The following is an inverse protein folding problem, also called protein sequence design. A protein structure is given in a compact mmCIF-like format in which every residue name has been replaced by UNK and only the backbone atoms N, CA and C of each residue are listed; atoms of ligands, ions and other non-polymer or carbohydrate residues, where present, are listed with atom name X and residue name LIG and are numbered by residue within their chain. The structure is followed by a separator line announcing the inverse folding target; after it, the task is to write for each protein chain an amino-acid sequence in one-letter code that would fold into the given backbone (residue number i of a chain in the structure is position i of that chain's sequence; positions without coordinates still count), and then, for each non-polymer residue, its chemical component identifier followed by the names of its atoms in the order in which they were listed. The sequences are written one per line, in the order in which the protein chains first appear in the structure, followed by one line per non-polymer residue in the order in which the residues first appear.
data_IF_849269404186
#
_entry.id   IF_849269404186
#
_cell.length_a   1.000
_cell.length_b   1.000
_cell.length_c   1.000
_cell.angle_alpha   90.00
_cell.angle_beta   90.00
_cell.angle_gamma   90.00
#
_symmetry.space_group_name_H-M   'P 1'
#
loop_
_entity.id
_entity.type
_entity.pdbx_description
1 polymer ?
#
# COMPACT_ATOMS: atom_id res chain seq x y z
N UNK A 1 27.92 -23.77 13.80
CA UNK A 1 28.59 -23.61 11.83
C UNK A 1 27.58 -22.45 12.18
N UNK A 2 27.47 -21.41 11.82
CA UNK A 2 26.75 -20.42 11.47
C UNK A 2 27.20 -19.55 10.57
N UNK A 3 26.38 -19.08 9.28
CA UNK A 3 26.64 -18.89 7.88
C UNK A 3 26.16 -17.16 7.97
N UNK A 4 27.37 -16.55 7.94
CA UNK A 4 26.95 -14.99 8.14
C UNK A 4 26.74 -14.81 6.97
N UNK A 5 25.85 -14.48 6.20
CA UNK A 5 24.62 -13.74 5.33
C UNK A 5 25.42 -12.03 5.12
N UNK A 6 26.48 -11.87 4.73
CA UNK A 6 26.92 -10.72 4.75
C UNK A 6 26.27 -10.14 3.78
N UNK A 7 25.41 -8.89 3.60
CA UNK A 7 24.48 -8.73 2.33
C UNK A 7 25.22 -7.35 1.48
N UNK A 8 25.99 -7.73 0.86
CA UNK A 8 26.64 -7.00 -0.28
C UNK A 8 25.59 -6.86 -1.58
N UNK A 9 25.15 -5.76 -1.88
CA UNK A 9 24.68 -4.85 -2.87
C UNK A 9 24.06 -3.94 -2.81
N UNK A 10 24.11 -2.55 -2.81
CA UNK A 10 23.36 -1.35 -3.02
C UNK A 10 24.30 -0.96 -4.37
N UNK A 11 23.04 -1.36 -5.33
CA UNK A 11 23.10 0.05 -6.51
C UNK A 11 21.69 -1.56 -7.18
N UNK A 12 21.10 -0.44 -8.04
CA UNK A 12 20.39 -1.04 -8.99
C UNK A 12 21.32 -1.21 -10.12
N UNK A 13 21.71 -2.83 -9.66
CA UNK A 13 22.81 -4.06 -9.95
C UNK A 13 21.58 -4.74 -11.57
N UNK A 14 22.85 -4.89 -12.55
CA UNK A 14 21.92 -4.66 -13.89
C UNK A 14 21.20 -6.33 -13.95
N UNK A 15 20.13 -6.61 -12.86
CA UNK A 15 19.42 -7.67 -13.88
C UNK A 15 18.98 -7.98 -14.81
N UNK A 16 19.02 -8.98 -15.43
CA UNK A 16 18.89 -9.32 -16.92
C UNK A 16 17.20 -8.68 -17.04
N UNK A 17 17.48 -7.49 -17.89
CA UNK A 17 16.09 -7.16 -18.27
C UNK A 17 15.05 -8.24 -18.87
N UNK A 18 13.60 -7.99 -17.64
CA UNK A 18 12.73 -8.91 -18.44
C UNK A 18 12.06 -8.52 -19.31
N UNK A 19 12.11 -9.67 -20.40
CA UNK A 19 11.48 -9.10 -21.24
C UNK A 19 9.50 -8.89 -20.79
N UNK A 20 9.50 -7.74 -21.02
CA UNK A 20 8.16 -7.62 -20.99
C UNK A 20 6.81 -8.19 -21.68
N UNK A 21 6.61 -8.71 -22.70
CA UNK A 21 6.35 -9.77 -23.06
C UNK A 21 5.82 -10.80 -22.52
N UNK A 22 6.72 -11.56 -22.39
CA UNK A 22 7.12 -12.83 -21.87
C UNK A 22 6.47 -12.59 -20.36
N UNK A 23 6.65 -11.28 -19.60
CA UNK A 23 6.60 -11.56 -18.24
C UNK A 23 4.59 -11.37 -18.28
N UNK A 24 4.26 -10.32 -19.21
CA UNK A 24 2.82 -10.10 -19.39
C UNK A 24 2.42 -11.58 -19.65
N UNK A 25 2.60 -12.39 -20.82
CA UNK A 25 2.50 -13.80 -21.14
C UNK A 25 2.07 -14.26 -19.97
N UNK A 26 3.06 -14.67 -18.92
CA UNK A 26 3.14 -15.65 -18.07
C UNK A 26 1.70 -15.13 -17.01
N UNK A 27 1.45 -13.70 -16.35
CA UNK A 27 0.96 -12.96 -15.72
C UNK A 27 -0.06 -13.25 -16.32
N UNK A 28 -0.74 -13.25 -17.92
CA UNK A 28 -2.20 -13.32 -18.63
C UNK A 28 -2.23 -15.18 -18.28
N UNK A 29 -1.55 -15.53 -18.13
CA UNK A 29 -1.57 -17.72 -17.96
C UNK A 29 -2.15 -17.66 -16.63
N UNK A 30 -0.93 -16.91 -15.66
CA UNK A 30 -1.11 -17.03 -14.21
C UNK A 30 -3.07 -16.52 -13.87
N UNK A 31 -3.66 -15.65 -14.48
CA UNK A 31 -5.25 -14.39 -13.85
C UNK A 31 -5.81 -15.89 -14.80
N UNK A 32 -5.67 -16.42 -15.70
CA UNK A 32 -6.90 -17.33 -16.39
C UNK A 32 -6.65 -18.62 -15.32
N UNK A 33 -5.77 -18.81 -15.12
CA UNK A 33 -5.55 -20.21 -13.92
C UNK A 33 -5.84 -19.93 -12.58
N UNK A 34 -6.02 -18.91 -11.94
CA UNK A 34 -6.36 -18.20 -10.84
C UNK A 34 -7.63 -17.12 -10.78
N UNK A 35 -8.75 -17.33 -11.91
CA UNK A 35 -9.92 -16.49 -11.38
C UNK A 35 -10.66 -16.47 -10.71
N UNK A 36 -11.18 -16.06 -10.06
CA UNK A 36 -11.93 -16.29 -9.23
C UNK A 36 -13.89 -15.45 -9.63
N UNK A 37 -14.81 -16.20 -9.19
CA UNK A 37 -15.81 -15.70 -8.87
C UNK A 37 -16.59 -14.87 -8.48
N UNK A 38 -16.24 -13.58 -7.06
CA UNK A 38 -16.87 -13.54 -6.09
C UNK A 38 -18.06 -13.77 -6.17
N UNK A 39 -19.35 -14.01 -6.87
CA UNK A 39 -20.67 -14.24 -6.78
C UNK A 39 -21.04 -15.30 -6.79
N UNK A 40 -20.04 -16.54 -6.83
CA UNK A 40 -20.05 -17.94 -6.74
C UNK A 40 -19.32 -18.33 -5.69
N UNK A 41 -18.28 -18.01 -6.03
CA UNK A 41 -17.02 -18.48 -4.57
C UNK A 41 -16.96 -18.11 -3.03
N UNK A 42 -17.72 -16.98 -3.04
CA UNK A 42 -18.33 -16.68 -1.40
C UNK A 42 -19.63 -16.92 -1.40
N UNK A 43 -20.41 -17.66 0.08
CA UNK A 43 -21.60 -18.45 -0.10
C UNK A 43 -22.48 -16.91 0.64
N UNK A 44 -22.76 -16.34 -0.39
CA UNK A 44 -23.72 -14.91 0.08
C UNK A 44 -25.00 -15.53 1.04
N UNK A 45 -25.18 -16.87 1.28
CA UNK A 45 -26.52 -17.26 1.46
C UNK A 45 -26.44 -17.69 3.23
N UNK A 46 -25.31 -17.64 3.48
CA UNK A 46 -24.44 -17.90 4.51
C UNK A 46 -25.36 -16.35 5.25
N UNK A 47 -25.63 -17.13 6.80
CA UNK A 47 -26.23 -15.29 7.87
C UNK A 47 -24.55 -15.45 8.29
N UNK A 48 -24.28 -14.08 8.96
CA UNK A 48 -22.93 -13.55 9.92
C UNK A 48 -22.84 -14.15 11.16
N UNK A 49 -21.99 -15.01 11.12
CA UNK A 49 -21.58 -15.64 12.86
C UNK A 49 -21.73 -14.78 13.87
N UNK A 50 -22.91 -14.91 14.48
CA UNK A 50 -23.14 -14.03 15.43
C UNK A 50 -21.97 -13.81 16.60
N UNK A 51 -21.29 -12.77 17.03
CA UNK A 51 -20.32 -12.16 17.90
C UNK A 51 -18.68 -12.21 17.28
N UNK A 52 -18.97 -13.06 15.64
CA UNK A 52 -18.08 -12.86 15.08
C UNK A 52 -17.63 -11.52 14.37
N UNK A 53 -16.07 -11.11 15.08
CA UNK A 53 -15.64 -10.17 14.16
C UNK A 53 -15.52 -9.63 12.50
N UNK A 54 -16.01 -8.19 12.30
CA UNK A 54 -15.10 -8.12 10.63
C UNK A 54 -13.83 -7.56 10.56
N UNK A 55 -13.29 -7.38 11.59
CA UNK A 55 -12.18 -6.77 11.51
C UNK A 55 -11.26 -7.23 12.54
N UNK A 56 -9.86 -7.80 12.54
CA UNK A 56 -9.22 -8.02 13.38
C UNK A 56 -8.83 -6.63 14.57
N UNK A 57 -9.12 -7.25 15.88
CA UNK A 57 -9.05 -5.95 17.14
C UNK A 57 -7.90 -5.38 16.68
N UNK A 58 -6.72 -6.23 16.64
CA UNK A 58 -5.66 -5.46 16.82
C UNK A 58 -4.86 -4.65 15.98
N UNK A 59 -5.89 -4.43 14.88
CA UNK A 59 -5.75 -3.49 13.39
C UNK A 59 -6.37 -2.14 13.92
N UNK A 60 -7.76 -2.40 15.16
CA UNK A 60 -8.73 -1.26 15.23
C UNK A 60 -7.77 0.08 15.54
N UNK A 61 -8.34 1.43 14.88
CA UNK A 61 -7.66 2.67 15.19
C UNK A 61 -7.68 3.38 16.51
N UNK A 62 -8.80 2.82 17.50
CA UNK A 62 -8.57 3.48 18.45
C UNK A 62 -8.30 2.17 19.60
N UNK A 63 -7.63 1.22 19.19
CA UNK A 63 -6.70 0.34 19.92
C UNK A 63 -6.06 1.09 21.10
N UNK A 64 -5.99 0.95 22.63
CA UNK A 64 -4.91 1.62 23.65
C UNK A 64 -5.46 3.01 23.91
N UNK A 65 -6.74 3.70 23.17
CA UNK A 65 -7.01 4.98 23.47
C UNK A 65 -7.67 4.65 24.52
N UNK A 66 -8.21 6.35 25.77
CA UNK A 66 -9.21 6.08 26.61
C UNK A 66 -10.29 6.07 25.85
N UNK A 67 -10.99 7.03 24.81
CA UNK A 67 -11.61 6.41 24.30
C UNK A 67 -12.59 4.58 23.91
N UNK A 68 -11.48 3.83 23.53
CA UNK A 68 -11.47 2.22 23.41
C UNK A 68 -11.31 1.62 24.64
N UNK A 69 -11.06 2.46 25.53
CA UNK A 69 -11.58 1.44 27.22
C UNK A 69 -12.83 1.55 27.75
N UNK A 70 -12.95 2.44 27.57
CA UNK A 70 -15.02 3.84 27.21
C UNK A 70 -15.94 2.45 26.58
N UNK A 71 -15.33 1.60 25.87
CA UNK A 71 -16.64 1.28 24.73
C UNK A 71 -16.59 0.01 25.58
N UNK A 72 -18.04 -0.52 25.15
CA UNK A 72 -18.49 -2.05 25.88
C UNK A 72 -18.08 -3.39 24.50
N UNK A 73 -17.77 -4.27 25.14
CA UNK A 73 -17.73 -5.34 23.60
C UNK A 73 -18.22 -5.17 22.31
N UNK A 74 -19.47 -5.20 22.56
CA UNK A 74 -20.38 -5.15 21.39
C UNK A 74 -20.11 -3.35 20.71
N UNK A 75 -20.12 -2.18 21.59
CA UNK A 75 -19.58 -0.90 20.74
C UNK A 75 -17.69 -1.96 20.23
N UNK A 76 -17.05 -2.52 20.34
CA UNK A 76 -15.90 -2.66 20.32
C UNK A 76 -15.88 -3.28 18.63
N UNK A 77 -16.84 -4.32 18.51
CA UNK A 77 -17.42 -5.15 17.58
C UNK A 77 -18.21 -4.47 16.42
N UNK A 78 -18.75 -3.36 16.51
CA UNK A 78 -19.39 -1.96 15.56
C UNK A 78 -18.02 -1.49 15.48
N UNK A 79 -17.34 -0.89 15.63
CA UNK A 79 -16.35 0.42 15.49
C UNK A 79 -15.29 -0.51 15.01
N UNK A 80 -14.96 -2.04 14.68
CA UNK A 80 -14.27 -2.53 14.09
C UNK A 80 -14.95 -2.97 12.72
N UNK A 81 -16.19 -2.95 12.99
CA UNK A 81 -17.05 -3.56 11.42
C UNK A 81 -17.33 -2.38 11.10
N UNK A 82 -17.22 -1.19 11.18
CA UNK A 82 -17.41 -0.08 10.44
C UNK A 82 -16.20 0.65 10.10
N UNK A 83 -15.12 0.22 11.05
CA UNK A 83 -13.42 0.77 10.34
C UNK A 83 -13.61 -0.09 8.84
N UNK A 84 -13.30 -1.01 9.44
CA UNK A 84 -13.83 -2.36 7.93
C UNK A 84 -13.95 -1.93 6.53
N UNK A 85 -15.55 -1.80 6.96
CA UNK A 85 -16.51 -1.23 5.98
C UNK A 85 -15.86 0.13 5.40
N UNK A 86 -15.25 1.09 6.10
CA UNK A 86 -15.05 1.95 5.72
C UNK A 86 -13.27 2.20 5.07
N UNK A 87 -12.91 1.00 5.21
CA UNK A 87 -11.49 0.29 4.44
C UNK A 87 -11.78 -0.02 2.82
N UNK A 88 -13.38 -1.23 2.93
CA UNK A 88 -13.86 -1.71 1.77
C UNK A 88 -14.21 -0.55 0.63
N UNK A 89 -14.85 0.42 1.48
CA UNK A 89 -15.46 1.73 0.46
C UNK A 89 -14.14 2.46 -0.31
N UNK A 90 -13.28 2.83 0.66
CA UNK A 90 -12.49 3.80 0.18
C UNK A 90 -11.74 2.76 -0.79
N UNK A 91 -11.02 1.30 -0.66
CA UNK A 91 -10.63 0.42 -2.04
C UNK A 91 -11.43 0.68 -3.04
N UNK A 92 -13.46 0.48 -3.03
CA UNK A 92 -13.40 0.86 -4.52
C UNK A 92 -13.48 2.30 -4.85
N UNK A 93 -13.68 3.09 -4.33
CA UNK A 93 -12.73 4.30 -4.80
C UNK A 93 -11.52 4.10 -5.59
N UNK A 94 -10.65 3.64 -4.80
CA UNK A 94 -9.06 3.90 -5.52
C UNK A 94 -9.30 2.65 -6.72
N UNK A 95 -10.11 1.57 -6.65
CA UNK A 95 -10.08 0.93 -7.96
C UNK A 95 -10.34 1.35 -9.03
N UNK A 96 -11.60 2.54 -8.85
CA UNK A 96 -12.15 3.06 -9.88
C UNK A 96 -11.68 4.37 -10.36
N UNK A 97 -10.32 5.04 -9.36
CA UNK A 97 -9.88 5.88 -9.62
C UNK A 97 -8.09 4.88 -10.55
N UNK A 98 -7.91 3.72 -10.37
CA UNK A 98 -6.69 2.78 -11.15
C UNK A 98 -7.63 2.72 -12.30
N UNK A 99 -8.86 2.33 -12.38
CA UNK A 99 -9.68 1.68 -13.88
C UNK A 99 -9.50 3.03 -14.62
N UNK A 100 -9.67 4.13 -14.33
CA UNK A 100 -9.22 5.37 -15.19
C UNK A 100 -7.90 5.62 -15.43
N UNK A 101 -6.76 5.29 -14.70
CA UNK A 101 -5.30 5.65 -15.14
C UNK A 101 -5.12 4.39 -16.37
N UNK A 102 -5.69 2.83 -16.12
CA UNK A 102 -5.02 1.76 -16.88
C UNK A 102 -5.72 2.04 -18.10
N UNK A 103 -7.27 2.28 -18.59
CA UNK A 103 -7.31 3.00 -19.56
C UNK A 103 -6.64 4.04 -20.41
N UNK A 104 -6.12 5.07 -19.54
CA UNK A 104 -5.07 6.21 -20.33
C UNK A 104 -3.73 5.58 -20.30
N UNK A 105 -3.01 4.78 -19.57
CA UNK A 105 -2.12 3.59 -20.17
C UNK A 105 -2.50 2.39 -21.34
N UNK A 106 -3.71 1.73 -21.37
CA UNK A 106 -4.37 1.07 -22.46
C UNK A 106 -4.67 2.42 -24.02
N UNK A 107 -4.74 3.28 -23.84
CA UNK A 107 -5.06 4.55 -24.56
C UNK A 107 -3.67 4.50 -25.37
N UNK A 108 -2.50 4.38 -24.98
CA UNK A 108 -0.95 5.03 -24.85
C UNK A 108 -0.12 3.76 -25.41
N UNK A 109 -0.57 2.51 -25.63
CA UNK A 109 -0.43 1.07 -25.56
C UNK A 109 -0.51 0.59 -26.61
N UNK A 110 0.55 0.08 -27.57
CA UNK A 110 0.31 -1.26 -28.67
C UNK A 110 -0.96 -2.06 -28.60
N UNK A 111 -1.71 -2.18 -29.56
CA UNK A 111 -2.86 -2.73 -29.14
C UNK A 111 -2.61 -4.27 -29.09
N UNK A 112 -1.89 -4.68 -29.76
CA UNK A 112 -1.67 -6.15 -29.92
C UNK A 112 -0.74 -6.95 -28.64
N UNK A 113 0.36 -5.77 -28.20
CA UNK A 113 1.10 -6.52 -26.97
C UNK A 113 0.21 -7.47 -25.99
N UNK A 114 0.93 -7.90 -25.37
CA UNK A 114 0.85 -8.75 -24.21
C UNK A 114 0.30 -8.00 -22.99
N UNK A 115 1.38 -7.10 -23.21
CA UNK A 115 1.14 -6.00 -22.01
C UNK A 115 -0.21 -5.18 -21.88
N UNK A 116 -0.82 -4.89 -22.92
CA UNK A 116 -1.93 -4.08 -23.66
C UNK A 116 -3.23 -4.92 -23.10
N UNK A 117 -2.97 -6.20 -23.54
CA UNK A 117 -4.19 -7.45 -22.76
C UNK A 117 -3.94 -7.40 -21.55
N UNK A 118 -2.74 -7.35 -20.67
CA UNK A 118 -2.93 -7.48 -19.17
C UNK A 118 -3.67 -6.48 -18.52
N UNK A 119 -3.23 -4.94 -18.99
CA UNK A 119 -3.78 -4.10 -18.38
C UNK A 119 -5.52 -4.25 -18.88
N UNK A 120 -6.29 -4.73 -19.62
CA UNK A 120 -7.57 -5.72 -19.64
C UNK A 120 -7.83 -5.90 -18.86
N UNK A 121 -7.12 -6.99 -18.43
CA UNK A 121 -6.98 -8.28 -17.37
C UNK A 121 -7.69 -7.30 -16.00
N UNK A 122 -6.32 -6.83 -15.52
CA UNK A 122 -6.62 -5.63 -14.29
C UNK A 122 -7.77 -5.08 -14.43
N UNK A 123 -8.12 -4.07 -15.05
CA UNK A 123 -9.57 -3.48 -15.58
C UNK A 123 -10.34 -4.34 -14.86
N UNK A 124 -10.80 -5.55 -15.57
CA UNK A 124 -11.73 -6.52 -15.60
C UNK A 124 -11.56 -7.33 -14.19
N UNK A 125 -10.81 -7.39 -13.20
CA UNK A 125 -10.60 -8.16 -11.88
C UNK A 125 -10.74 -6.72 -11.00
N UNK A 126 -10.05 -5.75 -11.35
CA UNK A 126 -10.66 -4.98 -10.42
C UNK A 126 -12.14 -4.44 -10.01
N UNK A 127 -12.82 -4.72 -11.59
CA UNK A 127 -14.06 -4.19 -11.82
C UNK A 127 -14.99 -5.37 -10.58
N UNK A 128 -14.38 -6.60 -10.91
CA UNK A 128 -14.70 -7.84 -10.07
C UNK A 128 -14.25 -8.01 -7.94
N UNK A 129 -13.24 -6.92 -8.29
CA UNK A 129 -13.11 -6.51 -6.21
C UNK A 129 -13.84 -5.92 -6.22
N UNK A 130 -14.01 -4.79 -6.86
CA UNK A 130 -15.10 -3.48 -6.71
C UNK A 130 -17.04 -3.90 -6.29
N UNK A 131 -16.79 -4.63 -7.23
CA UNK A 131 -18.03 -5.72 -6.75
C UNK A 131 -18.32 -6.56 -5.79
N UNK A 132 -17.09 -7.16 -5.23
CA UNK A 132 -16.81 -8.13 -4.32
C UNK A 132 -17.20 -7.29 -2.75
N UNK A 133 -16.52 -6.13 -2.75
CA UNK A 133 -16.01 -5.56 -1.75
C UNK A 133 -17.38 -4.97 -1.46
N UNK A 134 -18.45 -4.47 -2.58
CA UNK A 134 -19.65 -4.06 -2.08
C UNK A 134 -20.93 -4.74 -1.59
N UNK A 135 -20.45 -6.37 -2.26
CA UNK A 135 -21.46 -7.60 -1.57
C UNK A 135 -20.69 -7.57 -0.29
N UNK A 136 -19.97 -7.63 0.42
CA UNK A 136 -19.21 -7.73 1.65
C UNK A 136 -19.50 -6.25 2.59
N UNK A 137 -19.80 -5.07 2.15
CA UNK A 137 -20.35 -3.96 2.98
C UNK A 137 -21.60 -4.33 2.81
N UNK A 138 -23.06 -4.85 2.18
CA UNK A 138 -24.37 -5.20 2.23
C UNK A 138 -23.91 -5.85 3.09
N UNK A 139 -23.27 -7.52 3.23
CA UNK A 139 -23.99 -8.28 4.06
C UNK A 139 -23.53 -7.77 5.68
N UNK A 140 -22.80 -6.85 5.78
CA UNK A 140 -22.37 -6.36 7.30
C UNK A 140 -23.17 -5.34 7.39
N UNK A 141 -24.12 -5.03 6.34
CA UNK A 141 -24.93 -4.16 6.99
C UNK A 141 -26.42 -4.95 7.62
N UNK A 142 -26.96 -6.42 7.24
CA UNK A 142 -27.73 -7.36 7.24
C UNK A 142 -28.10 -7.46 9.13
N UNK A 143 -28.90 -6.83 9.17
CA UNK A 143 -28.91 -6.03 10.97
C UNK A 143 -28.67 -5.58 11.41
N UNK A 144 -27.80 -4.42 10.94
CA UNK A 144 -26.69 -3.42 12.06
C UNK A 144 -26.97 -1.98 11.21
N UNK A 145 -26.18 -1.58 11.86
CA UNK A 145 -26.15 0.09 11.64
C UNK A 145 -25.30 -0.05 10.23
N UNK A 146 -25.95 1.06 9.39
CA UNK A 146 -25.48 1.22 8.08
C UNK A 146 -24.26 1.64 7.88
N UNK A 147 -23.15 1.42 7.10
CA UNK A 147 -21.74 1.65 6.40
C UNK A 147 -22.10 2.22 5.63
N UNK A 148 -21.73 3.91 5.57
CA UNK A 148 -22.01 4.62 4.39
C UNK A 148 -20.42 5.56 4.69
N UNK A 149 -19.64 5.76 3.35
CA UNK A 149 -18.73 6.74 3.35
C UNK A 149 -18.57 7.47 2.38
N UNK A 150 -18.89 9.06 2.22
CA UNK A 150 -18.70 9.66 0.89
C UNK A 150 -17.71 10.44 1.21
N UNK A 151 -17.31 10.17 -0.40
CA UNK A 151 -15.72 10.83 -0.58
C UNK A 151 -16.47 12.34 -0.91
N UNK A 152 -15.55 12.86 -0.61
CA UNK A 152 -15.74 14.47 -0.98
C UNK A 152 -15.83 15.29 -2.13
N UNK A 153 -16.91 15.85 -2.55
CA UNK A 153 -17.46 16.18 -3.72
C UNK A 153 -16.09 16.80 -4.46
N UNK A 154 -15.33 17.48 -4.06
CA UNK A 154 -13.58 17.75 -4.44
C UNK A 154 -12.99 16.68 -5.40
N UNK A 155 -12.53 15.62 -4.18
CA UNK A 155 -11.84 14.47 -4.24
C UNK A 155 -12.59 13.70 -5.34
N UNK A 156 -14.31 13.85 -5.36
CA UNK A 156 -14.82 12.60 -6.82
C UNK A 156 -14.82 12.91 -7.63
N UNK A 157 -14.16 14.72 -8.17
CA UNK A 157 -14.00 14.79 -8.90
C UNK A 157 -12.41 14.55 -9.93
N UNK A 158 -11.68 15.44 -8.77
CA UNK A 158 -10.44 15.75 -9.03
C UNK A 158 -9.39 13.91 -8.99
N UNK A 159 -9.80 13.42 -8.61
CA UNK A 159 -9.12 11.59 -8.50
C UNK A 159 -9.53 11.53 -10.16
N UNK A 160 -10.04 11.15 -10.38
CA UNK A 160 -10.36 10.61 -12.20
C UNK A 160 -9.44 11.48 -12.75
N UNK A 161 -10.02 12.64 -12.69
CA UNK A 161 -9.20 14.28 -13.31
C UNK A 161 -7.63 14.19 -13.46
N UNK A 162 -6.98 13.91 -12.12
CA UNK A 162 -5.79 13.31 -11.96
C UNK A 162 -5.45 12.34 -13.00
N UNK A 163 -6.12 10.66 -12.48
CA UNK A 163 -6.35 9.65 -13.13
C UNK A 163 -5.65 9.74 -14.57
N UNK A 164 -6.55 10.45 -15.33
CA UNK A 164 -6.88 10.71 -16.79
C UNK A 164 -5.76 11.60 -17.21
N UNK A 165 -5.10 12.67 -16.64
CA UNK A 165 -3.99 13.71 -17.36
C UNK A 165 -3.03 13.89 -16.99
N UNK A 166 -2.54 13.05 -15.59
CA UNK A 166 -1.07 12.72 -15.07
C UNK A 166 -0.23 11.54 -16.28
N UNK A 167 0.76 12.20 -16.50
CA UNK A 167 1.70 11.39 -17.38
C UNK A 167 1.91 9.87 -16.81
N UNK A 168 1.86 8.93 -17.83
CA UNK A 168 1.35 7.31 -17.59
C UNK A 168 2.93 7.03 -17.56
N UNK A 169 3.44 6.34 -16.16
CA UNK A 169 4.85 6.23 -15.83
C UNK A 169 5.11 5.93 -14.78
N UNK A 170 6.05 5.84 -13.49
CA UNK A 170 6.79 5.68 -12.77
C UNK A 170 5.90 6.71 -11.41
N UNK A 171 5.77 7.38 -11.35
CA UNK A 171 4.79 8.21 -10.39
C UNK A 171 3.40 7.69 -10.52
N UNK A 172 2.54 7.78 -11.48
CA UNK A 172 1.19 7.08 -11.28
C UNK A 172 1.36 5.72 -11.12
N UNK A 173 2.46 4.62 -11.61
CA UNK A 173 2.15 3.64 -11.41
C UNK A 173 2.68 3.04 -9.28
N UNK A 174 3.81 4.52 -9.23
CA UNK A 174 4.04 4.43 -7.71
C UNK A 174 2.49 4.60 -6.22
N UNK A 175 1.61 5.55 -6.74
CA UNK A 175 0.54 5.81 -6.53
C UNK A 175 -0.30 4.66 -6.51
N UNK A 176 -0.31 3.94 -7.54
CA UNK A 176 -1.19 2.57 -7.33
C UNK A 176 -1.07 1.04 -6.81
N UNK A 177 0.36 1.33 -6.85
CA UNK A 177 1.24 0.61 -5.72
C UNK A 177 1.19 0.34 -4.85
N UNK A 178 1.03 2.13 -3.56
CA UNK A 178 0.94 2.35 -2.09
C UNK A 178 -0.31 1.85 -2.07
N UNK A 179 -1.39 2.28 -3.19
CA UNK A 179 -2.98 1.66 -2.07
C UNK A 179 -2.92 0.54 -2.21
N UNK A 180 -2.72 -0.30 -3.11
CA UNK A 180 -2.75 -1.75 -3.56
C UNK A 180 -2.37 -2.55 -2.29
N UNK A 181 -0.39 -1.96 -1.85
CA UNK A 181 -0.69 -2.81 -0.92
C UNK A 181 -1.11 -2.48 0.47
N UNK A 182 -1.50 -1.44 0.56
CA UNK A 182 -2.28 -1.16 2.23
C UNK A 182 -3.27 -1.85 2.19
N UNK A 183 -4.39 -2.43 1.00
CA UNK A 183 -4.99 -3.43 1.17
C UNK A 183 -4.89 -4.62 1.54
N UNK A 184 -3.73 -5.28 0.91
CA UNK A 184 -2.89 -6.47 0.65
C UNK A 184 -2.65 -6.73 2.15
N UNK A 185 -1.73 -5.69 2.43
CA UNK A 185 -1.34 -6.14 4.04
C UNK A 185 -2.41 -6.50 5.46
N UNK A 186 -3.48 -5.70 4.91
CA UNK A 186 -4.58 -6.20 6.12
C UNK A 186 -5.24 -7.49 5.59
N UNK A 187 -5.44 -7.82 4.19
CA UNK A 187 -5.77 -9.01 3.61
C UNK A 187 -5.66 -9.98 4.04
N UNK A 188 -3.91 -10.00 3.86
CA UNK A 188 -3.16 -11.01 3.74
C UNK A 188 -3.23 -11.30 5.61
N UNK A 189 -3.40 -10.53 6.06
CA UNK A 189 -3.76 -11.23 7.68
C UNK A 189 -4.78 -11.90 8.18
N UNK A 190 -6.08 -11.02 7.39
CA UNK A 190 -7.28 -11.61 7.55
C UNK A 190 -7.77 -12.69 7.06
N UNK A 191 -6.70 -12.64 6.31
CA UNK A 191 -7.49 -14.20 5.19
C UNK A 191 -7.46 -15.25 5.86
N UNK A 192 -6.19 -15.23 7.03
CA UNK A 192 -5.55 -16.22 8.03
C UNK A 192 -6.01 -16.30 9.50
N UNK A 193 -6.90 -15.37 10.05
CA UNK A 193 -6.99 -14.98 10.97
C UNK A 193 -8.77 -16.54 11.31
N UNK A 194 -9.06 -17.44 12.14
CA UNK A 194 -10.16 -18.22 11.97
C UNK A 194 -11.10 -17.49 12.69
N UNK A 195 -10.57 -16.30 13.35
CA UNK A 195 -11.61 -15.49 14.58
C UNK A 195 -12.75 -14.37 13.10
N UNK A 196 -12.57 -14.46 12.43
CA UNK A 196 -13.24 -13.51 11.61
C UNK A 196 -14.18 -14.26 10.95
N UNK A 197 -15.14 -13.03 10.73
CA UNK A 197 -16.56 -13.66 9.27
C UNK A 197 -16.05 -14.14 8.23
N UNK A 198 -16.12 -15.56 7.77
CA UNK A 198 -16.00 -16.78 6.92
C UNK A 198 -16.19 -15.31 5.20
N UNK A 199 -17.61 -14.65 5.15
CA UNK A 199 -17.35 -14.03 4.05
C UNK A 199 -16.37 -12.55 3.83
N UNK A 200 -15.87 -12.28 4.67
CA UNK A 200 -14.66 -11.15 4.83
C UNK A 200 -13.10 -12.03 5.19
N UNK A 201 -12.89 -13.10 5.50
CA UNK A 201 -11.87 -13.84 5.10
C UNK A 201 -12.28 -14.41 4.00
N UNK A 202 -12.86 -15.51 3.17
CA UNK A 202 -13.04 -15.55 1.82
C UNK A 202 -12.90 -14.35 0.39
N UNK A 203 -13.45 -13.18 0.50
CA UNK A 203 -13.37 -11.88 0.14
C UNK A 203 -11.36 -11.69 0.21
N UNK A 204 -11.41 -11.95 1.17
CA UNK A 204 -9.57 -10.95 1.26
C UNK A 204 -8.41 -12.33 0.66
N UNK A 205 -8.96 -13.57 0.65
CA UNK A 205 -8.36 -14.41 -0.07
C UNK A 205 -8.04 -14.41 -1.35
N UNK A 206 -9.06 -14.27 -2.01
CA UNK A 206 -9.92 -14.08 -3.14
C UNK A 206 -8.95 -12.86 -3.94
N UNK A 207 -9.05 -11.58 -3.37
CA UNK A 207 -8.31 -10.62 -3.41
C UNK A 207 -6.59 -10.18 -3.39
N UNK A 208 -6.20 -10.96 -2.45
CA UNK A 208 -4.78 -11.60 -2.15
C UNK A 208 -3.90 -12.18 -3.34
N UNK A 209 -4.92 -13.29 -3.84
CA UNK A 209 -4.58 -14.15 -4.70
C UNK A 209 -4.79 -13.54 -6.07
N UNK A 210 -5.44 -12.80 -6.29
CA UNK A 210 -5.44 -11.89 -7.60
C UNK A 210 -4.32 -11.02 -8.10
N UNK A 211 -3.93 -10.35 -6.48
CA UNK A 211 -3.53 -8.80 -6.16
C UNK A 211 -2.19 -8.98 -6.36
N UNK A 212 -1.49 -10.10 -6.02
CA UNK A 212 -0.19 -10.61 -6.16
C UNK A 212 0.92 -10.09 -7.12
N UNK A 213 -0.25 -10.33 -8.39
CA UNK A 213 0.11 -10.21 -10.12
C UNK A 213 0.56 -9.11 -10.15
N UNK A 214 -0.82 -7.55 -9.96
CA UNK A 214 -1.11 -6.31 -9.78
C UNK A 214 0.12 -5.95 -9.09
N UNK A 215 0.42 -5.99 -7.97
CA UNK A 215 1.80 -5.63 -7.51
C UNK A 215 3.07 -5.76 -7.90
N UNK A 216 3.41 -6.98 -8.49
CA UNK A 216 4.41 -7.24 -9.35
C UNK A 216 4.28 -6.45 -10.68
N UNK A 217 3.38 -6.34 -11.68
CA UNK A 217 3.65 -5.92 -12.35
C UNK A 217 3.78 -4.02 -12.38
N UNK A 218 2.93 -3.44 -11.16
CA UNK A 218 3.40 -2.23 -11.06
C UNK A 218 4.79 -1.99 -10.22
N UNK A 219 5.57 -2.93 -9.97
CA UNK A 219 6.88 -2.92 -9.31
C UNK A 219 7.48 -2.45 -10.51
N UNK A 220 7.74 -3.76 -11.48
CA UNK A 220 8.27 -3.72 -12.39
C UNK A 220 8.40 -2.52 -13.49
N UNK A 221 7.01 -1.98 -13.73
CA UNK A 221 6.73 -0.63 -14.46
C UNK A 221 7.34 0.65 -13.26
N UNK A 222 7.75 0.42 -11.95
CA UNK A 222 7.50 1.72 -11.29
C UNK A 222 9.55 1.51 -11.66
N UNK A 223 10.27 0.48 -11.52
CA UNK A 223 11.49 0.55 -11.54
C UNK A 223 11.63 0.47 -13.20
N UNK A 224 11.60 0.14 -13.79
CA UNK A 224 11.41 0.78 -15.47
C UNK A 224 11.57 1.73 -15.84
N UNK A 225 10.12 2.76 -15.61
CA UNK A 225 9.52 4.10 -15.75
C UNK A 225 10.74 4.97 -14.81
N UNK A 226 11.09 4.77 -13.50
CA UNK A 226 12.20 4.96 -12.82
C UNK A 226 13.82 5.14 -13.31
N UNK A 227 14.02 4.40 -14.06
CA UNK A 227 15.66 4.39 -14.47
C UNK A 227 15.22 5.10 -16.04
N UNK A 228 14.37 5.08 -16.99
CA UNK A 228 13.91 5.71 -18.00
C UNK A 228 13.55 7.22 -17.65
N UNK A 229 13.29 7.94 -16.26
CA UNK A 229 12.84 8.98 -16.42
C UNK A 229 14.29 10.09 -15.67
N UNK A 230 14.11 11.04 -16.16
CA UNK A 230 14.70 11.94 -16.29
C UNK A 230 14.89 12.41 -14.65
N UNK A 231 15.34 13.53 -14.46
CA UNK A 231 15.40 14.40 -13.09
C UNK A 231 14.20 14.39 -12.20
N UNK A 232 13.30 15.35 -13.49
CA UNK A 232 11.81 15.63 -12.72
C UNK A 232 10.76 14.41 -12.72
N UNK A 233 10.91 13.37 -13.75
CA UNK A 233 10.33 12.17 -13.54
C UNK A 233 10.55 11.29 -12.29
N UNK A 234 11.89 11.68 -11.67
CA UNK A 234 12.30 10.82 -10.75
C UNK A 234 11.76 12.03 -9.16
N UNK A 235 12.39 12.96 -9.36
CA UNK A 235 11.63 13.53 -8.32
C UNK A 235 10.06 13.27 -8.23
N UNK A 236 9.55 13.37 -8.55
CA UNK A 236 7.84 13.08 -8.58
C UNK A 236 7.44 12.42 -8.19
N UNK A 237 8.60 10.72 -8.52
CA UNK A 237 8.17 9.51 -8.50
C UNK A 237 8.32 9.17 -6.70
N UNK A 238 9.87 10.33 -6.32
CA UNK A 238 9.92 9.61 -4.98
C UNK A 238 8.70 10.83 -4.12
N UNK A 239 8.51 11.62 -4.11
CA UNK A 239 7.92 12.71 -3.47
C UNK A 239 6.00 11.74 -3.97
N UNK A 240 5.61 11.13 -4.66
CA UNK A 240 4.44 10.26 -4.61
C UNK A 240 4.63 9.29 -3.92
N UNK A 241 5.50 8.49 -3.44
CA UNK A 241 5.93 7.25 -2.84
C UNK A 241 5.54 8.20 -1.58
N UNK A 242 6.49 8.97 -1.26
CA UNK A 242 6.40 9.67 0.32
C UNK A 242 4.70 10.33 0.59
N UNK A 243 4.29 11.06 -0.18
CA UNK A 243 3.28 11.51 -0.20
C UNK A 243 1.99 10.91 0.30
N UNK A 244 1.94 9.73 -0.89
CA UNK A 244 1.31 8.29 -0.45
C UNK A 244 1.30 8.13 0.73
N UNK A 245 2.46 7.50 1.24
CA UNK A 245 2.76 7.13 2.47
C UNK A 245 2.28 7.70 3.85
N UNK A 246 1.79 8.71 3.48
CA UNK A 246 1.51 10.21 4.62
C UNK A 246 0.00 10.12 4.49
N UNK A 247 -0.11 10.13 3.33
CA UNK A 247 -2.10 10.32 2.78
C UNK A 247 -2.70 8.95 2.77
N UNK A 248 -2.29 7.76 2.38
CA UNK A 248 -3.19 6.66 1.98
C UNK A 248 -3.84 5.94 3.56
N UNK A 249 -3.11 6.13 4.29
CA UNK A 249 -3.56 5.64 5.73
C UNK A 249 -4.55 6.37 6.56
N UNK A 250 -4.99 7.54 5.65
CA UNK A 250 -5.80 9.20 6.58
C UNK A 250 -7.56 8.20 6.21
N UNK A 251 -7.64 8.08 5.14
CA UNK A 251 -9.42 8.62 4.12
C UNK A 251 -10.29 7.16 5.17
N UNK A 252 -9.42 5.74 5.53
CA UNK A 252 -10.53 5.24 6.23
C UNK A 252 -10.99 5.09 7.50
N UNK A 253 -9.45 6.24 8.33
CA UNK A 253 -9.94 7.14 9.73
C UNK A 253 -10.56 8.06 9.52
N UNK A 254 -11.03 8.81 8.66
CA UNK A 254 -12.20 10.29 8.41
C UNK A 254 -13.39 9.85 8.01
N UNK A 255 -13.86 8.78 8.27
CA UNK A 255 -15.22 8.39 7.85
C UNK A 255 -15.78 8.75 9.45
N UNK A 256 -16.43 9.83 9.64
CA UNK A 256 -17.25 9.84 10.95
C UNK A 256 -18.33 8.92 11.17
N UNK A 257 -19.26 8.03 10.16
CA UNK A 257 -20.30 7.32 10.85
C UNK A 257 -19.57 6.38 12.04
N UNK A 258 -18.14 5.78 11.50
CA UNK A 258 -18.10 4.79 12.55
C UNK A 258 -17.57 5.10 14.23
N UNK A 259 -17.22 6.56 14.07
CA UNK A 259 -17.79 6.91 15.26
C UNK A 259 -18.64 7.25 16.22
N UNK A 260 -19.69 7.30 15.27
CA UNK A 260 -21.16 7.94 15.57
C UNK A 260 -21.35 6.81 16.09
N UNK A 261 -21.44 5.78 15.21
CA UNK A 261 -21.97 4.39 15.44
C UNK A 261 -22.03 3.75 16.69
N UNK A 262 -20.64 3.98 17.64
CA UNK A 262 -20.86 3.73 18.95
C UNK A 262 -20.69 5.09 19.95
N UNK A 263 -20.81 6.02 19.30
CA UNK A 263 -21.48 7.15 20.05
C UNK A 263 -20.23 8.12 20.85
N UNK A 264 -19.37 8.13 19.87
CA UNK A 264 -18.15 8.92 20.08
C UNK A 264 -18.44 10.19 19.18
N UNK A 265 -17.91 11.49 19.27
CA UNK A 265 -18.06 12.37 18.83
C UNK A 265 -16.95 12.34 17.50
N UNK A 266 -17.02 12.31 16.17
CA UNK A 266 -16.13 12.05 14.98
C UNK A 266 -14.89 13.19 15.10
N UNK A 267 -14.81 14.49 15.93
CA UNK A 267 -13.65 14.93 15.97
C UNK A 267 -12.46 14.67 17.20
N UNK A 268 -13.08 14.01 18.07
CA UNK A 268 -12.46 13.22 18.89
C UNK A 268 -11.73 11.69 19.09
N UNK A 269 -12.52 10.75 18.04
CA UNK A 269 -12.60 9.77 17.48
C UNK A 269 -11.56 10.50 16.31
N UNK A 270 -11.15 11.00 15.41
CA UNK A 270 -10.29 11.52 14.85
C UNK A 270 -9.00 11.63 15.12
N UNK A 271 -8.94 12.48 15.92
CA UNK A 271 -7.83 13.00 17.08
C UNK A 271 -7.07 11.70 17.42
N UNK A 272 -7.90 10.98 18.37
CA UNK A 272 -7.55 9.76 18.96
C UNK A 272 -6.95 8.35 18.04
N UNK A 273 -7.48 8.28 17.11
CA UNK A 273 -7.52 7.48 15.96
C UNK A 273 -5.83 8.19 15.42
N UNK A 274 -5.39 9.18 14.78
CA UNK A 274 -4.32 9.87 14.37
C UNK A 274 -3.54 9.77 15.20
N UNK A 275 -3.59 10.32 16.29
CA UNK A 275 -2.50 10.51 17.67
C UNK A 275 -2.02 9.35 18.50
N UNK A 276 -3.05 8.43 18.36
CA UNK A 276 -2.37 7.54 19.28
C UNK A 276 -1.33 6.37 18.45
N UNK A 277 -0.29 5.64 19.97
CA UNK A 277 0.29 4.68 19.42
C UNK A 277 -0.23 3.69 18.44
N UNK A 278 -0.89 3.21 18.42
CA UNK A 278 -2.07 2.25 17.26
C UNK A 278 -1.53 2.54 15.81
N UNK A 279 -1.87 3.67 15.39
CA UNK A 279 -1.63 4.60 14.20
C UNK A 279 -0.53 4.19 13.77
N UNK A 280 0.82 4.73 14.46
CA UNK A 280 2.01 3.95 13.84
C UNK A 280 2.63 2.60 13.63
N UNK A 281 1.94 1.87 14.43
CA UNK A 281 2.05 0.27 14.28
C UNK A 281 1.05 0.01 13.33
N UNK A 282 -0.04 0.37 12.91
CA UNK A 282 -0.40 -0.23 11.80
C UNK A 282 0.11 0.78 10.49
N UNK A 283 0.32 1.66 10.55
CA UNK A 283 1.24 2.54 9.33
C UNK A 283 2.55 1.63 9.13
N UNK A 284 2.91 1.51 10.02
CA UNK A 284 4.12 0.46 9.83
C UNK A 284 3.85 -1.10 9.43
N UNK A 285 3.23 -1.23 9.83
CA UNK A 285 2.47 -2.52 9.00
C UNK A 285 2.12 -2.92 8.01
N UNK A 286 1.26 -1.97 7.45
CA UNK A 286 0.21 -2.17 5.95
C UNK A 286 1.75 -1.34 5.08
N UNK A 287 2.64 0.09 5.66
CA UNK A 287 3.59 0.28 4.50
C UNK A 287 5.22 0.17 4.58
N UNK A 288 5.25 -1.09 5.66
CA UNK A 288 6.76 -1.01 6.50
C UNK A 288 7.45 -1.80 4.99
N UNK A 289 6.68 -2.89 4.10
CA UNK A 289 7.14 -3.27 2.88
C UNK A 289 7.37 -2.52 1.58
N UNK A 290 6.38 -1.47 1.50
CA UNK A 290 6.74 -0.34 0.64
C UNK A 290 7.43 0.53 0.90
N UNK A 291 7.80 0.88 2.50
CA UNK A 291 9.22 1.36 2.63
C UNK A 291 10.88 0.45 2.48
N UNK A 292 10.86 -0.32 2.57
CA UNK A 292 12.11 -1.32 2.42
C UNK A 292 12.04 -1.16 0.71
N UNK A 293 10.91 -1.85 -0.08
CA UNK A 293 11.10 -1.86 -1.75
C UNK A 293 11.40 -0.13 -2.11
N UNK A 294 10.83 0.51 -1.53
CA UNK A 294 11.52 1.81 -2.20
C UNK A 294 12.85 2.65 -2.10
N UNK A 295 13.45 2.09 -0.78
CA UNK A 295 14.58 2.11 0.00
C UNK A 295 15.42 1.26 -0.77
N UNK A 296 15.47 0.34 -1.40
CA UNK A 296 16.12 -1.08 -1.69
C UNK A 296 16.44 -0.70 -3.20
N UNK A 297 15.33 -0.05 -4.31
CA UNK A 297 15.79 0.49 -5.38
C UNK A 297 15.70 2.04 -5.21
N UNK A 298 16.21 2.60 -4.57
CA UNK A 298 17.06 3.56 -4.32
C UNK A 298 16.39 4.99 -4.86
N UNK A 299 15.09 4.95 -4.39
CA UNK A 299 13.91 5.82 -4.31
C UNK A 299 13.58 6.52 -3.71
N UNK A 300 13.59 5.86 -2.42
CA UNK A 300 13.69 6.87 -1.09
C UNK A 300 14.81 7.80 -0.98
N UNK A 301 14.77 8.77 -1.37
CA UNK A 301 16.21 9.98 -1.15
C UNK A 301 16.17 11.38 -1.10
N UNK A 302 16.75 11.63 -0.64
CA UNK A 302 16.87 13.48 -0.74
C UNK A 302 15.80 13.79 0.59
N UNK A 303 16.51 15.02 0.91
CA UNK A 303 15.79 15.30 2.60
C UNK A 303 14.82 15.60 2.49
N UNK A 304 13.24 15.97 1.48
CA UNK A 304 12.18 16.63 1.48
C UNK A 304 11.57 14.75 2.10
N UNK A 305 11.54 14.12 0.72
CA UNK A 305 11.04 12.46 0.62
C UNK A 305 11.71 11.64 1.61
N UNK A 306 12.64 11.54 2.37
CA UNK A 306 12.60 11.18 3.76
C UNK A 306 11.89 11.65 5.02
N UNK A 307 12.06 13.33 5.13
CA UNK A 307 11.49 13.77 5.99
C UNK A 307 9.96 13.36 5.75
N UNK A 308 9.10 13.31 4.41
CA UNK A 308 7.52 12.80 4.84
C UNK A 308 7.20 11.72 5.00
N UNK A 309 8.34 10.44 4.81
CA UNK A 309 8.28 9.03 5.38
C UNK A 309 8.23 9.05 6.70
N UNK A 310 9.04 9.90 7.56
CA UNK A 310 9.20 9.87 8.74
C UNK A 310 8.03 10.51 9.46
N UNK A 311 7.10 11.48 9.09
CA UNK A 311 6.22 11.89 9.44
C UNK A 311 4.69 11.31 9.19
N UNK A 312 4.91 10.46 8.34
CA UNK A 312 4.27 9.25 7.92
C UNK A 312 3.98 8.04 9.20
N UNK A 313 4.92 8.08 10.04
CA UNK A 313 5.64 7.07 11.06
C UNK A 313 5.28 5.59 10.69
N UNK A 314 5.40 5.74 8.95
CA UNK A 314 5.20 4.10 8.23
C UNK A 314 6.79 3.48 8.22
N UNK A 315 7.98 4.42 8.25
CA UNK A 315 9.12 3.48 8.31
C UNK A 315 9.45 2.41 9.08
N UNK A 316 9.74 1.50 8.61
CA UNK A 316 10.86 0.14 9.79
C UNK A 316 11.60 0.54 9.86
N UNK A 317 12.17 0.37 11.84
CA UNK A 317 13.33 0.63 12.28
C UNK A 317 15.00 0.50 11.69
N UNK A 318 14.90 -0.61 10.77
CA UNK A 318 15.84 -0.86 10.06
C UNK A 318 15.81 -0.26 8.74
N UNK A 319 15.21 0.44 7.95
CA UNK A 319 15.05 1.60 7.43
C UNK A 319 15.68 2.89 8.01
N UNK A 320 14.54 3.08 9.01
CA UNK A 320 15.40 4.48 10.07
C UNK A 320 16.89 4.53 10.72
N UNK A 321 17.33 3.26 10.70
CA UNK A 321 18.82 2.78 10.90
C UNK A 321 19.80 2.75 9.49
N UNK A 322 19.42 2.83 8.21
CA UNK A 322 19.68 2.83 7.08
C UNK A 322 20.13 4.39 6.68
N UNK A 323 18.67 5.08 6.99
CA UNK A 323 18.45 6.49 6.54
C UNK A 323 19.78 7.69 7.47
N UNK A 324 19.72 7.02 9.18
CA UNK A 324 20.74 7.83 9.44
C UNK A 324 22.01 7.48 9.42
N UNK A 325 22.67 6.28 9.36
CA UNK A 325 23.91 6.02 8.86
C UNK A 325 24.46 6.96 7.55
N UNK A 326 23.63 7.12 6.45
CA UNK A 326 23.60 7.46 5.16
C UNK A 326 24.00 9.09 6.03
N UNK A 327 23.17 9.52 6.22
CA UNK A 327 23.05 10.94 6.78
C UNK A 327 24.57 11.46 7.65
N UNK A 328 24.97 10.42 8.52
CA UNK A 328 26.49 10.63 9.02
C UNK A 328 27.70 10.78 8.14
N UNK A 329 27.84 9.77 6.98
CA UNK A 329 28.36 9.65 6.50
C UNK A 329 28.83 11.16 4.99
N UNK A 330 27.59 11.66 5.41
CA UNK A 330 27.79 13.00 3.80
C UNK A 330 27.91 14.20 4.90
N UNK A 331 27.64 14.40 5.98
CA UNK A 331 28.33 15.39 6.83
C UNK A 331 29.67 15.23 7.76
N UNK A 332 30.30 14.61 7.24
CA UNK A 332 31.75 14.35 7.50
C UNK A 332 32.88 14.69 6.39
N UNK A 333 33.05 16.51 6.80
CA UNK A 333 33.58 16.80 5.63
C UNK A 333 35.03 16.01 5.77
N UNK A 334 35.68 15.71 4.97
CA UNK A 334 37.26 14.99 4.88
C UNK A 334 37.77 15.86 5.32
N UNK A 335 38.40 15.69 6.39
CA UNK A 335 40.17 15.88 6.88
C UNK A 335 40.57 15.51 6.19
N UNK A 336 40.97 16.38 5.14
CA UNK A 336 42.41 16.52 4.20
C UNK A 336 43.61 16.62 5.27
N UNK A 337 43.84 14.91 5.56
CA UNK A 337 45.40 14.70 6.42
C UNK A 337 46.37 14.98 5.57
N UNK A 338 47.04 16.31 5.84
CA UNK A 338 48.44 16.01 4.87
C UNK A 338 49.58 14.69 5.04
N UNK A 339 49.46 13.75 4.33
CA UNK A 339 50.92 13.28 4.43
C UNK A 339 51.94 13.06 4.09
N UNK A 340 52.72 13.66 5.01
CA UNK A 340 54.28 14.40 4.60
C UNK A 340 54.74 13.17 4.52
N UNK A 341 55.45 13.57 3.37
CA UNK A 341 56.26 13.09 2.47
C UNK A 341 57.95 12.10 2.96
N UNK A 342 57.70 10.95 3.23
CA UNK A 342 58.87 10.17 3.67
C UNK A 342 59.72 9.85 2.50
N UNK A 343 61.47 10.83 2.79
CA UNK A 343 61.88 10.69 1.92
C UNK A 343 62.63 9.27 1.82
N UNK A 344 62.82 8.48 0.45
CA UNK A 344 64.08 7.96 0.66
C UNK A 344 65.36 7.78 0.99
N UNK A 345 65.89 7.46 2.37
CA UNK A 345 67.94 6.96 2.33
C UNK A 345 67.22 5.94 3.40
N UNK A 346 67.78 4.85 3.04
CA UNK A 346 68.77 4.28 2.35
C UNK A 346 68.77 2.47 1.76
N UNK A 347 69.26 2.01 0.62
CA UNK A 347 69.65 0.83 0.47
C UNK A 347 70.87 0.55 1.04
N UNK A 348 71.49 -0.60 1.59
CA UNK A 348 72.47 -0.70 1.96
C UNK A 348 73.25 -1.99 0.92
N UNK A 349 74.57 -1.89 1.22
CA UNK A 349 76.30 -1.46 0.16
C UNK A 349 76.54 -0.73 -0.69
#
# INVERSE_FOLDING_TARGET
MNVDISSERGHVGRRAETNIELAAVRRLKASAEKCYDPEIDIDWNAPPVPGMPWFSEHRVSLLGTELWEGLTAEQRLEFGRQQFGSILIAGIWFEAALGVFLYHDLMLSPVESSRTRYLLTEIGEEARHSSMFARVVEKMGEGSSPITYRLPRTARGLLPLLSALLPVGPMMYTAILMAEEVLDRLQREGMNDPGLQPHARTAMRIHVIEEARHVAFAKEEILRGYRQAGPVGRFATRMTAAMTALFFTLPALLNPQMYRAVGINPMRGIRASLFGEQFGVNAQFVLGHMARFFHDAGIMKGFPAVLIWRLSRALPDDVKAALGRKGKRQNGTPRLRLVRAVTPEDTDD
#
